data_IF_084993821469
#
_entry.id   IF_084993821469
#
_cell.length_a   1.000
_cell.length_b   1.000
_cell.length_c   1.000
_cell.angle_alpha   90.00
_cell.angle_beta   90.00
_cell.angle_gamma   90.00
#
_symmetry.space_group_name_H-M   'P 1'
#
loop_
_entity.id
_entity.type
_entity.pdbx_description
1 polymer ?
#
# COMPACT_ATOMS: atom_id res chain seq x y z
N UNK A 1 -4.99 10.48 -1.10
CA UNK A 1 -3.73 9.48 -1.13
C UNK A 1 -4.32 8.18 0.21
N UNK A 2 -4.44 6.89 -0.20
CA UNK A 2 -4.38 6.57 1.06
C UNK A 2 -2.60 5.83 1.36
N UNK A 3 -2.44 5.74 2.73
CA UNK A 3 -1.12 5.80 3.14
C UNK A 3 -0.88 5.14 4.51
N UNK A 4 -0.01 4.35 4.63
CA UNK A 4 0.39 3.69 5.66
C UNK A 4 0.29 4.97 6.93
N UNK A 5 0.90 4.42 8.26
CA UNK A 5 1.18 5.55 9.32
C UNK A 5 2.44 5.82 9.33
N UNK A 6 3.38 5.13 8.67
CA UNK A 6 4.37 5.62 8.58
C UNK A 6 4.73 7.03 7.59
N UNK A 7 3.87 7.29 6.92
CA UNK A 7 3.96 8.35 5.86
C UNK A 7 3.51 9.40 6.82
N UNK A 8 3.34 9.83 8.11
CA UNK A 8 2.93 10.53 8.95
C UNK A 8 3.80 12.25 7.97
N UNK A 9 4.78 11.90 8.07
CA UNK A 9 5.46 13.63 7.37
C UNK A 9 4.95 13.87 5.88
N UNK A 10 3.85 13.21 5.35
CA UNK A 10 3.22 13.85 4.26
C UNK A 10 2.62 15.33 4.37
N UNK A 11 2.09 14.88 5.74
CA UNK A 11 0.92 16.24 6.12
C UNK A 11 1.93 17.60 6.12
N UNK A 12 3.04 17.61 6.61
CA UNK A 12 4.43 18.45 6.56
C UNK A 12 4.39 18.62 5.50
N UNK A 13 4.68 18.25 4.30
CA UNK A 13 4.68 18.88 2.96
C UNK A 13 3.35 18.94 2.19
N UNK A 14 2.13 19.10 2.82
CA UNK A 14 1.02 19.82 2.37
C UNK A 14 0.20 18.60 1.30
N UNK A 15 1.31 17.42 1.49
CA UNK A 15 -0.11 16.64 0.71
C UNK A 15 -1.27 15.72 1.75
N UNK A 16 -2.57 16.06 1.03
CA UNK A 16 -3.49 15.06 1.35
C UNK A 16 -3.46 14.20 1.16
N UNK A 17 -3.59 13.09 2.33
CA UNK A 17 -3.28 11.82 2.52
C UNK A 17 -4.48 11.16 3.38
N UNK A 18 -4.86 10.16 3.00
CA UNK A 18 -5.74 9.60 4.39
C UNK A 18 -4.87 8.78 4.86
N UNK A 19 -4.94 8.94 6.27
CA UNK A 19 -3.79 7.64 7.38
C UNK A 19 -5.00 7.77 8.58
N UNK A 20 -4.67 6.36 9.18
CA UNK A 20 -5.22 5.60 10.14
C UNK A 20 -4.85 6.39 11.20
N UNK A 21 -6.13 6.94 12.11
CA UNK A 21 -5.25 7.74 13.45
C UNK A 21 -5.35 6.54 14.20
N UNK A 22 -4.58 7.30 15.23
CA UNK A 22 -3.23 6.77 16.22
C UNK A 22 -3.87 7.27 18.15
N UNK A 23 -4.33 6.54 18.68
CA UNK A 23 -4.67 6.28 20.00
C UNK A 23 -3.41 6.95 20.69
N UNK A 24 -3.33 8.01 21.86
CA UNK A 24 -2.74 7.72 22.48
C UNK A 24 -2.82 8.11 23.76
N UNK A 25 -1.67 8.01 24.88
CA UNK A 25 -2.31 7.57 26.11
C UNK A 25 -3.22 9.06 27.13
N UNK A 26 -3.32 10.07 26.29
CA UNK A 26 -4.51 10.96 26.68
C UNK A 26 -5.76 11.53 25.65
N UNK A 27 -5.03 10.57 24.30
CA UNK A 27 -5.81 10.58 23.45
C UNK A 27 -6.53 9.72 23.39
N UNK A 28 -8.04 8.77 23.47
CA UNK A 28 -8.76 7.72 23.10
C UNK A 28 -9.25 8.36 21.43
N UNK A 29 -9.01 7.00 20.47
CA UNK A 29 -10.05 7.01 19.39
C UNK A 29 -11.47 7.06 19.73
N UNK A 30 -12.39 8.21 19.26
CA UNK A 30 -13.39 8.68 18.98
C UNK A 30 -14.28 7.92 18.09
N UNK A 31 -15.58 7.25 18.27
CA UNK A 31 -16.21 6.35 17.42
C UNK A 31 -16.02 7.02 16.31
N UNK A 32 -15.68 7.93 15.84
CA UNK A 32 -15.69 8.37 14.19
C UNK A 32 -14.29 7.84 13.77
N UNK A 33 -13.46 8.15 14.80
CA UNK A 33 -11.61 7.75 13.96
C UNK A 33 -11.90 6.33 13.80
N UNK A 34 -12.77 5.27 14.89
CA UNK A 34 -12.71 4.01 14.62
C UNK A 34 -13.46 3.36 13.75
N UNK A 35 -14.78 4.04 13.37
CA UNK A 35 -15.09 3.84 11.77
C UNK A 35 -14.31 4.47 10.83
N UNK A 36 -13.70 5.16 10.91
CA UNK A 36 -12.84 5.74 9.52
C UNK A 36 -11.68 4.72 9.41
N UNK A 37 -11.20 4.10 10.39
CA UNK A 37 -9.88 3.22 10.67
C UNK A 37 -10.26 2.04 10.16
N UNK A 38 -12.09 1.69 10.64
CA UNK A 38 -12.14 0.27 10.09
C UNK A 38 -12.52 0.34 8.39
N UNK A 39 -13.01 1.87 7.90
CA UNK A 39 -12.78 1.41 6.30
C UNK A 39 -11.82 1.59 5.53
N UNK A 40 -10.89 2.39 6.07
CA UNK A 40 -9.48 2.27 5.41
C UNK A 40 -8.80 1.00 5.78
N UNK A 41 -8.60 0.13 6.97
CA UNK A 41 -8.41 -1.43 6.96
C UNK A 41 -9.46 -2.10 5.96
N UNK A 42 -10.45 -2.29 5.59
CA UNK A 42 -10.77 -2.61 4.54
C UNK A 42 -10.12 -2.65 3.21
N UNK A 43 -9.74 -1.80 2.93
CA UNK A 43 -9.25 -1.10 2.10
C UNK A 43 -7.86 -1.50 1.25
N UNK A 44 -6.70 -1.49 2.81
CA UNK A 44 -5.60 -1.68 3.53
C UNK A 44 -5.44 -3.89 2.65
N UNK A 45 -6.91 -4.34 3.41
CA UNK A 45 -6.77 -5.62 3.19
C UNK A 45 -6.70 -6.28 1.77
N UNK A 46 -7.40 -5.43 0.84
CA UNK A 46 -7.10 -5.28 -0.77
C UNK A 46 -6.01 -5.39 -1.32
N UNK A 47 -5.78 -4.27 -0.97
CA UNK A 47 -4.11 -3.82 -1.20
C UNK A 47 -2.65 -4.71 -0.64
N UNK A 48 -2.74 -5.19 0.52
CA UNK A 48 -1.97 -6.55 1.06
C UNK A 48 -2.43 -7.45 0.06
N UNK A 49 -3.67 -7.98 -0.02
CA UNK A 49 -3.84 -9.24 -1.20
C UNK A 49 -2.69 -9.17 -2.27
N UNK A 50 -3.36 -7.86 -2.86
CA UNK A 50 -2.31 -7.72 -4.05
C UNK A 50 -0.80 -8.06 -4.28
N UNK A 51 -0.64 -7.10 -2.93
CA UNK A 51 1.07 -7.44 -2.86
C UNK A 51 1.77 -8.87 -2.72
N UNK A 52 0.98 -9.39 -1.61
CA UNK A 52 0.93 -10.70 -1.94
C UNK A 52 1.15 -11.46 -2.92
N UNK A 53 0.07 -11.55 -4.00
CA UNK A 53 0.11 -11.88 -5.65
C UNK A 53 1.72 -11.08 -6.38
N UNK A 54 1.74 -10.23 -5.76
CA UNK A 54 3.15 -9.44 -6.71
C UNK A 54 3.93 -9.85 -6.03
N UNK A 55 4.36 -10.29 -4.27
CA UNK A 55 5.36 -10.90 -4.09
C UNK A 55 5.71 -12.62 -4.27
N UNK A 56 5.10 -13.52 -5.54
CA UNK A 56 5.03 -14.04 -6.36
C UNK A 56 6.51 -14.10 -6.66
N UNK A 57 6.63 -13.03 -7.46
CA UNK A 57 8.07 -12.57 -8.44
C UNK A 57 9.06 -12.05 -7.50
N UNK A 58 10.24 -13.07 -7.52
CA UNK A 58 11.11 -12.99 -6.90
C UNK A 58 12.12 -12.03 -7.00
N UNK A 59 11.71 -10.93 -8.11
CA UNK A 59 12.34 -9.60 -8.12
C UNK A 59 11.53 -8.62 -6.84
N UNK A 60 10.70 -8.82 -7.17
CA UNK A 60 9.84 -8.17 -5.69
C UNK A 60 9.72 -8.46 -4.50
N UNK A 61 10.08 -10.01 -4.43
CA UNK A 61 10.02 -10.72 -2.97
C UNK A 61 11.26 -10.61 -2.35
N UNK A 62 12.51 -10.18 -3.15
CA UNK A 62 13.92 -10.29 -2.56
C UNK A 62 14.39 -9.25 -3.07
N UNK A 63 15.59 -8.91 -2.08
CA UNK A 63 16.61 -7.86 -3.00
C UNK A 63 16.89 -7.98 -4.40
N UNK A 64 16.64 -6.51 -5.09
CA UNK A 64 16.80 -6.24 -6.58
C UNK A 64 18.44 -6.25 -6.64
N UNK A 65 19.36 -6.98 -6.58
CA UNK A 65 20.37 -7.37 -7.42
C UNK A 65 21.29 -7.17 -8.86
N UNK A 66 20.39 -6.62 -9.97
CA UNK A 66 20.16 -6.81 -11.19
C UNK A 66 20.10 -4.80 -11.51
N UNK A 67 21.02 -4.69 -12.67
CA UNK A 67 21.41 -2.82 -12.67
C UNK A 67 19.80 -2.46 -12.52
N UNK A 68 19.68 -1.15 -12.76
CA UNK A 68 18.40 -0.72 -12.00
C UNK A 68 17.62 0.35 -13.97
N UNK A 69 18.70 0.05 -14.92
CA UNK A 69 18.36 0.53 -15.58
C UNK A 69 17.64 -0.33 -16.47
N UNK A 70 16.35 -0.21 -16.63
CA UNK A 70 15.13 -0.67 -16.83
C UNK A 70 14.10 -1.34 -16.05
N UNK A 71 14.43 -1.49 -14.66
CA UNK A 71 13.56 -1.74 -14.00
C UNK A 71 12.14 -1.26 -14.09
N UNK A 72 12.05 0.30 -14.36
CA UNK A 72 10.48 0.11 -14.93
C UNK A 72 9.94 -0.46 -15.60
N UNK A 73 10.62 -1.14 -16.91
CA UNK A 73 9.78 -2.07 -17.62
C UNK A 73 9.68 -3.13 -17.05
N UNK A 74 10.65 -3.62 -16.20
CA UNK A 74 9.97 -5.16 -16.02
C UNK A 74 9.02 -5.12 -14.72
N UNK A 75 8.56 -4.04 -14.18
CA UNK A 75 7.78 -3.65 -13.14
C UNK A 75 6.18 -3.47 -14.02
N UNK A 76 6.35 -2.74 -15.55
CA UNK A 76 5.07 -2.94 -16.05
C UNK A 76 4.85 -4.12 -16.48
N UNK A 77 5.54 -4.67 -17.05
CA UNK A 77 5.47 -6.12 -17.33
C UNK A 77 4.79 -6.79 -16.42
N UNK A 78 5.24 -7.15 -15.00
CA UNK A 78 4.65 -7.99 -14.10
C UNK A 78 3.23 -7.33 -13.77
N UNK A 79 3.13 -6.12 -13.51
CA UNK A 79 1.97 -5.57 -13.81
C UNK A 79 1.09 -5.63 -14.69
N UNK A 80 1.22 -6.35 -16.15
CA UNK A 80 0.49 -6.60 -17.00
C UNK A 80 0.39 -7.97 -17.02
N UNK A 81 0.98 -8.60 -16.31
CA UNK A 81 0.84 -10.03 -16.43
C UNK A 81 0.21 -10.12 -15.16
N UNK A 82 -0.15 -9.79 -14.10
CA UNK A 82 -0.88 -9.45 -13.01
C UNK A 82 -2.47 -9.07 -13.07
N UNK A 83 -2.75 -8.27 -14.16
CA UNK A 83 -3.78 -7.27 -15.02
C UNK A 83 -4.84 -8.23 -15.66
N UNK A 84 -3.86 -9.35 -16.62
CA UNK A 84 -4.45 -10.05 -17.51
C UNK A 84 -4.72 -11.26 -16.73
N UNK A 85 -3.86 -11.79 -15.70
CA UNK A 85 -4.73 -12.79 -14.65
C UNK A 85 -6.05 -11.87 -13.86
N UNK A 86 -5.78 -11.02 -13.57
CA UNK A 86 -7.26 -10.41 -12.99
C UNK A 86 -8.34 -10.44 -13.76
N UNK A 87 -8.45 -10.07 -14.79
CA UNK A 87 -9.18 -10.03 -15.86
C UNK A 87 -9.83 -11.36 -16.43
N UNK A 88 -9.04 -12.21 -16.27
CA UNK A 88 -9.30 -13.73 -16.40
C UNK A 88 -10.08 -14.19 -15.45
N UNK A 89 -9.76 -14.20 -14.04
CA UNK A 89 -10.48 -14.86 -13.03
C UNK A 89 -11.98 -13.94 -12.80
#
# INVERSE_FOLDING_TARGET
MLVDKGYQGLSRLGIRCLIPFKASKNKPLTLLHKQINREIGKRHIRIEHVNGTLKTFRILATHYRNRRKGMGLRLNLIAAIYNMELIKK
#
